data_IF_422017022910
#
_entry.id   IF_422017022910
#
_cell.length_a   1.000
_cell.length_b   1.000
_cell.length_c   1.000
_cell.angle_alpha   90.00
_cell.angle_beta   90.00
_cell.angle_gamma   90.00
#
_symmetry.space_group_name_H-M   'P 1'
#
loop_
_entity.id
_entity.type
_entity.pdbx_description
1 polymer ?
#
# COMPACT_ATOMS: atom_id res chain seq x y z
N UNK A 1 -43.01 -54.94 -16.96
CA UNK A 1 -42.90 -53.55 -17.99
C UNK A 1 -42.92 -52.64 -17.22
N UNK A 2 -43.79 -52.03 -16.02
CA UNK A 2 -44.17 -50.68 -15.52
C UNK A 2 -43.23 -50.60 -14.74
N UNK A 3 -42.52 -51.32 -13.37
CA UNK A 3 -41.44 -50.77 -12.46
C UNK A 3 -40.21 -50.21 -13.35
N UNK A 4 -39.74 -51.08 -14.28
CA UNK A 4 -38.62 -50.88 -14.86
C UNK A 4 -38.20 -49.39 -15.24
N UNK A 5 -39.29 -48.74 -16.26
CA UNK A 5 -39.82 -47.73 -17.21
C UNK A 5 -39.93 -46.74 -15.74
N UNK A 6 -39.93 -46.69 -14.89
CA UNK A 6 -40.08 -45.83 -13.01
C UNK A 6 -38.95 -45.93 -12.75
N UNK A 7 -38.21 -47.11 -12.75
CA UNK A 7 -36.63 -46.74 -12.03
C UNK A 7 -35.71 -46.57 -13.22
N UNK A 8 -35.94 -46.56 -14.19
CA UNK A 8 -35.31 -45.53 -15.32
C UNK A 8 -35.29 -44.14 -14.74
N UNK A 9 -36.55 -43.18 -14.85
CA UNK A 9 -37.07 -42.21 -14.81
C UNK A 9 -36.31 -41.35 -13.74
N UNK A 10 -36.65 -42.33 -12.54
CA UNK A 10 -35.65 -41.69 -11.42
C UNK A 10 -33.69 -41.69 -11.56
N UNK A 11 -33.77 -42.85 -12.01
CA UNK A 11 -32.07 -42.72 -12.72
C UNK A 11 -31.68 -41.79 -13.25
N UNK A 12 -32.57 -41.23 -14.25
CA UNK A 12 -32.49 -39.89 -14.97
C UNK A 12 -32.52 -38.82 -14.33
N UNK A 13 -33.48 -38.15 -13.69
CA UNK A 13 -33.48 -37.31 -12.81
C UNK A 13 -32.56 -37.14 -12.10
N UNK A 14 -32.09 -38.09 -10.87
CA UNK A 14 -30.76 -38.05 -10.30
C UNK A 14 -29.56 -37.41 -11.13
N UNK A 15 -29.33 -38.57 -12.29
CA UNK A 15 -28.19 -37.70 -13.29
C UNK A 15 -28.44 -36.28 -13.77
N UNK A 16 -29.76 -35.44 -13.79
CA UNK A 16 -29.49 -34.27 -14.61
C UNK A 16 -29.59 -33.54 -12.94
N UNK A 17 -29.99 -34.29 -12.21
CA UNK A 17 -29.77 -32.87 -10.71
C UNK A 17 -28.09 -32.88 -10.08
N UNK A 18 -27.52 -33.62 -11.01
CA UNK A 18 -26.02 -34.02 -10.11
C UNK A 18 -25.16 -33.49 -11.46
N UNK A 19 -25.88 -33.30 -12.73
CA UNK A 19 -24.58 -32.51 -13.73
C UNK A 19 -24.03 -30.84 -12.99
N UNK A 20 -22.72 -31.41 -13.12
CA UNK A 20 -21.68 -30.23 -12.81
C UNK A 20 -22.34 -29.03 -13.67
N UNK A 21 -21.89 -27.36 -13.39
CA UNK A 21 -22.58 -26.89 -14.37
C UNK A 21 -21.32 -26.81 -15.24
N UNK A 22 -21.94 -26.49 -16.15
CA UNK A 22 -21.20 -25.98 -17.69
C UNK A 22 -20.33 -24.74 -17.91
N UNK A 23 -19.06 -24.65 -17.32
CA UNK A 23 -18.89 -23.69 -17.09
C UNK A 23 -17.89 -23.05 -18.41
N UNK A 24 -18.05 -23.87 -19.46
CA UNK A 24 -17.63 -22.96 -21.06
C UNK A 24 -18.26 -22.15 -21.05
N UNK A 25 -19.64 -21.56 -20.46
CA UNK A 25 -20.12 -20.76 -20.73
C UNK A 25 -19.60 -19.23 -19.69
N UNK A 26 -18.60 -19.32 -18.79
CA UNK A 26 -17.98 -18.58 -17.59
C UNK A 26 -17.15 -18.44 -18.31
N UNK A 27 -16.20 -18.93 -18.84
CA UNK A 27 -14.26 -18.42 -19.20
C UNK A 27 -14.39 -18.37 -20.56
N UNK A 28 -13.32 -17.23 -20.56
CA UNK A 28 -12.45 -17.03 -21.91
C UNK A 28 -13.74 -16.45 -22.62
N UNK A 29 -14.15 -15.05 -22.45
CA UNK A 29 -14.91 -14.51 -23.00
C UNK A 29 -13.82 -13.39 -23.35
N UNK A 30 -14.03 -12.82 -24.44
CA UNK A 30 -13.32 -11.53 -25.01
C UNK A 30 -13.93 -10.60 -25.57
N UNK A 31 -13.69 -9.27 -25.26
CA UNK A 31 -13.82 -8.28 -25.85
C UNK A 31 -12.53 -7.55 -27.15
N UNK A 32 -11.63 -8.60 -27.12
CA UNK A 32 -10.70 -8.48 -28.53
C UNK A 32 -9.49 -7.91 -28.00
N UNK A 33 -9.41 -7.38 -26.36
CA UNK A 33 -8.31 -6.62 -26.13
C UNK A 33 -7.80 -7.88 -24.70
N UNK A 34 -8.37 -8.60 -24.33
CA UNK A 34 -8.51 -9.23 -22.95
C UNK A 34 -9.97 -10.19 -22.89
N UNK A 35 -8.81 -11.01 -22.63
CA UNK A 35 -9.99 -12.90 -22.06
C UNK A 35 -10.61 -12.35 -20.26
N UNK A 36 -11.49 -12.64 -20.45
CA UNK A 36 -12.72 -13.05 -19.19
C UNK A 36 -13.11 -14.07 -18.85
N UNK A 37 -12.85 -14.34 -17.05
CA UNK A 37 -13.91 -14.88 -16.93
C UNK A 37 -15.19 -14.32 -16.07
N UNK A 38 -16.72 -14.92 -16.61
CA UNK A 38 -17.73 -14.41 -16.27
C UNK A 38 -18.32 -14.84 -15.08
N UNK A 39 -19.17 -14.07 -13.99
CA UNK A 39 -20.37 -14.71 -13.34
C UNK A 39 -21.39 -14.38 -13.79
N UNK A 40 -22.25 -15.30 -14.05
CA UNK A 40 -23.82 -15.12 -14.41
C UNK A 40 -24.96 -14.64 -13.26
N UNK A 41 -24.60 -14.71 -11.72
CA UNK A 41 -24.91 -14.79 -10.80
C UNK A 41 -25.06 -13.70 -10.55
N UNK A 42 -23.81 -12.65 -10.59
CA UNK A 42 -23.18 -11.39 -9.87
C UNK A 42 -23.30 -10.66 -11.06
N UNK A 43 -23.26 -11.28 -12.00
CA UNK A 43 -22.71 -10.36 -13.58
C UNK A 43 -21.91 -9.89 -13.47
N UNK A 44 -20.45 -10.34 -12.94
CA UNK A 44 -18.93 -9.57 -12.60
C UNK A 44 -18.08 -10.11 -14.13
N UNK A 45 -17.50 -9.60 -14.46
CA UNK A 45 -15.97 -9.90 -14.94
C UNK A 45 -14.63 -10.02 -14.06
N UNK A 46 -14.16 -10.78 -14.34
CA UNK A 46 -12.62 -11.30 -14.19
C UNK A 46 -11.62 -10.65 -15.43
N UNK A 47 -10.88 -9.98 -15.42
CA UNK A 47 -10.16 -10.10 -16.19
C UNK A 47 -8.38 -11.15 -16.37
N UNK A 48 -8.78 -12.57 -17.22
CA UNK A 48 -8.34 -13.36 -16.91
C UNK A 48 -6.55 -13.25 -17.56
N UNK A 49 -6.45 -12.77 -18.32
CA UNK A 49 -5.22 -12.52 -19.17
C UNK A 49 -5.36 -11.47 -20.62
N UNK A 50 -3.90 -11.07 -21.32
CA UNK A 50 -4.07 -10.25 -22.41
C UNK A 50 -3.83 -10.75 -23.75
N UNK A 51 -5.35 -10.80 -24.53
CA UNK A 51 -5.12 -11.24 -25.77
C UNK A 51 -3.81 -11.25 -26.57
N UNK A 52 -3.10 -11.96 -27.20
CA UNK A 52 -1.37 -12.18 -27.93
C UNK A 52 -1.33 -11.16 -29.03
N UNK A 53 -1.91 -10.74 -29.45
CA UNK A 53 -1.95 -9.63 -30.62
C UNK A 53 -1.57 -7.94 -29.28
N UNK A 54 -1.85 -7.78 -28.07
CA UNK A 54 -1.72 -7.19 -27.38
C UNK A 54 -0.39 -6.74 -26.11
N UNK A 55 0.19 -7.94 -26.30
CA UNK A 55 0.75 -8.35 -25.27
C UNK A 55 2.26 -7.51 -25.23
N UNK A 56 2.28 -6.46 -26.16
CA UNK A 56 3.62 -5.79 -26.35
C UNK A 56 3.35 -4.32 -26.21
N UNK A 57 1.56 -4.00 -26.42
CA UNK A 57 0.88 -2.52 -26.17
C UNK A 57 1.64 -1.47 -25.37
N UNK A 58 1.35 -0.68 -25.82
CA UNK A 58 2.24 0.03 -25.24
C UNK A 58 1.45 0.93 -23.90
N UNK A 59 0.00 1.07 -24.61
CA UNK A 59 -1.15 1.34 -23.35
C UNK A 59 -2.18 0.36 -23.83
N UNK A 60 -3.20 0.13 -22.32
CA UNK A 60 -4.07 -0.34 -22.51
C UNK A 60 -5.06 0.23 -21.39
N UNK A 61 -6.49 -0.10 -21.67
CA UNK A 61 -6.98 0.87 -21.02
C UNK A 61 -8.42 -0.56 -21.04
N UNK A 62 -9.00 -0.70 -19.34
CA UNK A 62 -9.62 -1.67 -19.36
C UNK A 62 -11.11 -1.37 -19.60
N UNK A 63 -11.73 -2.54 -20.24
CA UNK A 63 -13.27 -1.65 -20.62
C UNK A 63 -14.06 -1.77 -19.39
N UNK A 64 -14.98 -1.07 -18.91
CA UNK A 64 -15.48 -1.15 -17.95
C UNK A 64 -16.89 -2.24 -17.64
N UNK A 65 -17.22 -2.87 -18.88
CA UNK A 65 -18.25 -4.19 -18.67
C UNK A 65 -17.98 -4.54 -19.98
N UNK A 66 -17.91 -6.11 -20.19
CA UNK A 66 -18.39 -6.85 -21.24
C UNK A 66 -19.50 -7.12 -21.92
N UNK A 67 -20.20 -7.79 -22.74
CA UNK A 67 -21.28 -7.85 -23.31
C UNK A 67 -21.15 -9.06 -23.56
N UNK A 68 -21.55 -10.60 -23.16
CA UNK A 68 -21.80 -12.22 -23.48
C UNK A 68 -23.37 -12.20 -23.90
N UNK A 69 -23.83 -12.74 -25.11
CA UNK A 69 -25.14 -12.90 -25.20
C UNK A 69 -25.87 -12.18 -24.82
N UNK A 70 -26.13 -11.24 -24.98
CA UNK A 70 -27.11 -9.95 -24.40
C UNK A 70 -27.34 -9.65 -22.77
N UNK A 71 -26.47 -10.68 -22.23
CA UNK A 71 -26.65 -9.59 -20.90
C UNK A 71 -24.84 -8.89 -21.07
N UNK A 72 -24.80 -8.06 -19.90
CA UNK A 72 -23.94 -6.85 -19.32
C UNK A 72 -23.64 -7.45 -18.39
N UNK A 73 -22.00 -7.81 -17.86
CA UNK A 73 -20.81 -7.99 -17.03
C UNK A 73 -19.96 -6.58 -16.32
N UNK A 74 -20.08 -6.07 -15.02
CA UNK A 74 -19.35 -5.58 -14.98
C UNK A 74 -17.92 -5.53 -14.14
N UNK A 75 -16.86 -5.30 -15.09
CA UNK A 75 -15.52 -5.61 -14.55
C UNK A 75 -15.25 -4.95 -13.12
N UNK A 76 -14.65 -5.94 -12.27
CA UNK A 76 -14.58 -5.86 -11.18
C UNK A 76 -13.18 -6.45 -10.63
N UNK A 77 -12.76 -6.91 -10.96
CA UNK A 77 -11.48 -7.86 -10.51
C UNK A 77 -10.43 -8.06 -11.98
N UNK A 78 -8.98 -8.15 -11.76
CA UNK A 78 -7.58 -8.17 -12.35
C UNK A 78 -7.45 -9.87 -11.85
N UNK A 79 -7.67 -11.12 -12.42
CA UNK A 79 -7.43 -12.06 -12.24
C UNK A 79 -5.87 -12.40 -12.41
N UNK A 80 -6.10 -13.65 -11.36
CA UNK A 80 -4.56 -14.30 -10.98
C UNK A 80 -3.89 -14.68 -12.74
N UNK A 81 -2.65 -14.13 -12.44
CA UNK A 81 -2.02 -14.19 -13.66
C UNK A 81 -2.12 -12.98 -14.49
N UNK A 82 -2.72 -12.19 -14.47
CA UNK A 82 -3.97 -11.84 -16.05
C UNK A 82 -2.71 -11.05 -16.79
N UNK A 83 -1.72 -10.56 -16.05
CA UNK A 83 -0.58 -9.44 -16.66
C UNK A 83 0.57 -10.24 -16.58
N UNK A 84 0.77 -11.51 -16.05
CA UNK A 84 1.99 -12.00 -15.80
C UNK A 84 3.12 -12.58 -16.93
N UNK A 85 4.02 -12.15 -16.91
CA UNK A 85 5.26 -12.01 -17.90
C UNK A 85 5.19 -11.21 -18.97
N UNK A 86 4.29 -10.13 -19.16
CA UNK A 86 3.65 -9.28 -20.24
C UNK A 86 4.52 -7.78 -20.38
N UNK A 87 3.99 -7.70 -21.35
CA UNK A 87 5.19 -6.25 -22.07
C UNK A 87 4.55 -5.23 -22.23
N UNK A 88 3.49 -5.14 -21.80
CA UNK A 88 2.22 -3.93 -21.57
C UNK A 88 3.11 -3.04 -20.91
N UNK A 89 3.56 -1.33 -20.93
CA UNK A 89 3.89 -0.39 -20.22
C UNK A 89 2.95 -0.16 -19.59
N UNK A 90 1.58 0.45 -20.22
CA UNK A 90 1.00 1.35 -19.12
C UNK A 90 -0.62 0.52 -18.74
N UNK A 91 -1.06 0.44 -18.14
CA UNK A 91 -2.13 -0.12 -17.77
C UNK A 91 -3.19 0.96 -17.57
N UNK A 92 -4.09 1.47 -18.19
CA UNK A 92 -5.54 2.58 -17.35
C UNK A 92 -6.76 1.99 -16.74
N UNK A 93 -7.29 2.00 -15.28
CA UNK A 93 -8.07 1.21 -14.92
C UNK A 93 -9.31 2.58 -15.05
N UNK A 94 -10.40 2.70 -15.82
CA UNK A 94 -11.13 4.16 -16.12
C UNK A 94 -12.15 4.16 -14.98
N UNK A 95 -12.36 5.29 -14.47
CA UNK A 95 -13.22 5.87 -13.24
C UNK A 95 -14.66 5.49 -13.80
N UNK A 96 -15.31 4.70 -14.87
CA UNK A 96 -16.30 4.05 -14.94
C UNK A 96 -16.24 2.16 -14.56
N UNK A 97 -15.08 1.69 -13.95
CA UNK A 97 -15.26 0.96 -13.13
C UNK A 97 -15.28 1.56 -11.48
N UNK A 98 -16.08 0.97 -10.26
CA UNK A 98 -16.79 1.45 -9.52
C UNK A 98 -15.52 0.69 -9.00
N UNK A 99 -14.97 -0.43 -8.39
CA UNK A 99 -14.05 -1.16 -7.84
C UNK A 99 -12.90 -2.24 -8.71
N UNK A 100 -11.85 -2.21 -8.11
CA UNK A 100 -11.36 -3.32 -8.95
C UNK A 100 -10.32 -3.79 -7.84
N UNK A 101 -10.40 -5.23 -7.50
CA UNK A 101 -9.90 -6.29 -6.99
C UNK A 101 -8.39 -7.01 -7.64
N UNK A 102 -7.38 -6.50 -7.03
CA UNK A 102 -5.95 -7.39 -7.67
C UNK A 102 -5.74 -8.59 -6.81
N UNK A 103 -6.26 -9.59 -8.10
CA UNK A 103 -5.60 -11.14 -7.80
C UNK A 103 -4.05 -11.43 -7.37
N UNK A 104 -3.98 -12.28 -6.91
CA UNK A 104 -2.57 -12.92 -6.54
C UNK A 104 -1.58 -13.01 -8.11
N UNK A 105 -0.27 -12.83 -7.92
CA UNK A 105 0.35 -12.71 -9.26
C UNK A 105 0.07 -12.20 -10.74
N UNK A 106 -1.57 -11.15 -10.05
CA UNK A 106 -1.92 -10.60 -11.44
C UNK A 106 -0.64 -10.15 -12.16
N UNK A 107 0.01 -9.43 -11.35
CA UNK A 107 1.54 -8.63 -12.17
C UNK A 107 2.72 -9.23 -12.43
N UNK A 108 2.88 -10.63 -11.82
CA UNK A 108 3.64 -11.26 -11.58
C UNK A 108 5.13 -11.11 -12.77
N UNK A 109 6.32 -10.28 -12.58
CA UNK A 109 7.38 -10.68 -13.70
C UNK A 109 6.92 -9.97 -14.88
N UNK A 110 6.00 -8.69 -15.04
CA UNK A 110 5.20 -7.97 -15.61
C UNK A 110 6.26 -6.35 -16.09
N UNK A 111 6.34 -6.16 -17.15
CA UNK A 111 7.70 -4.91 -17.44
C UNK A 111 6.39 -3.34 -17.26
N UNK A 112 5.26 -3.45 -17.06
CA UNK A 112 4.66 -2.33 -16.60
C UNK A 112 5.27 -1.06 -16.15
N UNK A 113 5.34 -0.02 -16.69
CA UNK A 113 6.23 1.00 -16.06
C UNK A 113 4.55 1.86 -15.19
N UNK A 114 3.28 2.24 -15.67
CA UNK A 114 2.57 2.65 -15.13
C UNK A 114 1.23 2.07 -14.62
N UNK A 115 0.65 2.04 -13.77
CA UNK A 115 -0.76 1.91 -13.64
C UNK A 115 -2.10 2.94 -13.17
N UNK A 116 -2.21 3.23 -13.67
CA UNK A 116 -3.45 4.11 -13.35
C UNK A 116 -4.95 4.16 -12.91
N UNK A 117 -5.18 4.25 -11.74
CA UNK A 117 -6.19 4.10 -11.15
C UNK A 117 -7.26 4.97 -10.94
N UNK A 118 -7.92 5.25 -12.62
CA UNK A 118 -9.29 6.53 -12.12
C UNK A 118 -10.36 5.91 -11.34
N UNK A 119 -10.81 4.62 -11.42
CA UNK A 119 -11.36 4.57 -10.10
C UNK A 119 -11.19 4.77 -9.02
N UNK A 120 -12.07 4.69 -7.92
CA UNK A 120 -11.62 5.15 -6.74
C UNK A 120 -11.36 3.96 -5.47
N UNK A 121 -11.70 3.10 -5.88
CA UNK A 121 -11.64 1.86 -4.79
C UNK A 121 -10.93 0.70 -5.45
N UNK A 122 -9.46 0.40 -5.08
CA UNK A 122 -8.76 -0.67 -5.30
C UNK A 122 -8.40 -1.30 -4.31
N UNK A 123 -8.19 -2.88 -4.49
CA UNK A 123 -8.31 -3.51 -3.63
C UNK A 123 -6.85 -4.99 -3.63
N UNK A 124 -6.12 -4.73 -2.76
CA UNK A 124 -5.11 -6.11 -3.13
C UNK A 124 -5.10 -7.59 -2.10
N UNK A 125 -4.97 -8.08 -3.03
CA UNK A 125 -5.69 -9.85 -1.91
C UNK A 125 -4.63 -10.36 -1.91
N UNK A 126 -3.49 -10.05 -2.18
CA UNK A 126 -2.14 -10.82 -1.92
C UNK A 126 -0.86 -9.82 -1.62
N UNK A 127 0.10 -10.25 -1.33
CA UNK A 127 1.63 -9.61 -1.36
C UNK A 127 2.14 -9.79 -2.89
N UNK A 128 1.20 -11.00 -3.41
CA UNK A 128 2.54 -11.63 -4.69
C UNK A 128 1.82 -10.73 -5.55
N UNK A 129 1.03 -9.67 -5.66
CA UNK A 129 0.04 -9.44 -6.65
C UNK A 129 1.31 -8.63 -7.62
N UNK A 130 2.47 -8.12 -7.34
CA UNK A 130 3.03 -7.27 -7.93
C UNK A 130 4.49 -7.86 -7.44
N UNK A 131 4.88 -8.82 -7.44
CA UNK A 131 6.01 -9.84 -7.25
C UNK A 131 7.03 -10.21 -8.55
N UNK A 132 8.17 -9.60 -8.48
CA UNK A 132 8.94 -9.53 -9.62
C UNK A 132 8.38 -8.55 -10.53
N UNK A 133 7.78 -8.01 -10.37
CA UNK A 133 7.25 -6.77 -11.12
C UNK A 133 8.28 -5.41 -11.41
N UNK A 134 8.12 -5.31 -12.51
CA UNK A 134 9.45 -3.65 -12.65
C UNK A 134 9.37 -2.83 -11.29
N UNK A 135 10.38 -2.56 -10.67
CA UNK A 135 10.51 -1.99 -9.64
C UNK A 135 10.24 -0.39 -9.90
N UNK A 136 10.47 0.16 -11.00
CA UNK A 136 10.26 1.92 -11.34
C UNK A 136 8.78 1.91 -11.84
N UNK A 137 7.48 0.75 -11.31
CA UNK A 137 6.16 1.28 -11.88
C UNK A 137 5.37 2.63 -11.12
N UNK A 138 4.95 3.37 -11.86
CA UNK A 138 4.77 4.49 -11.64
C UNK A 138 3.16 4.23 -10.99
N UNK A 139 2.08 4.16 -9.51
CA UNK A 139 1.49 4.09 -9.30
C UNK A 139 0.81 6.05 -9.28
N UNK A 140 -0.77 5.45 -10.05
CA UNK A 140 -1.05 7.15 -10.07
C UNK A 140 -2.62 7.00 -10.39
N UNK A 141 -3.39 8.51 -10.25
CA UNK A 141 -4.97 8.33 -10.01
C UNK A 141 -5.65 8.02 -8.97
N UNK A 142 -6.69 8.22 -8.60
CA UNK A 142 -7.54 8.68 -7.15
C UNK A 142 -7.66 7.47 -6.45
N UNK A 143 -7.38 6.18 -7.02
CA UNK A 143 -7.26 4.90 -6.58
C UNK A 143 -6.06 4.31 -5.57
N UNK A 144 -5.16 5.42 -5.74
CA UNK A 144 -3.74 5.03 -5.13
C UNK A 144 -4.04 5.06 -3.37
N UNK A 145 -5.03 6.01 -3.07
CA UNK A 145 -5.15 6.14 -2.11
C UNK A 145 -5.71 4.54 -1.07
N UNK A 146 -7.02 3.90 -1.54
CA UNK A 146 -7.54 2.77 -1.35
C UNK A 146 -6.90 1.57 -1.08
N UNK A 147 -5.80 1.67 -2.37
CA UNK A 147 -4.87 0.74 -2.66
C UNK A 147 -3.91 0.46 -1.94
N UNK A 148 -3.36 1.47 -1.09
CA UNK A 148 -2.15 1.62 -0.27
C UNK A 148 -3.03 1.58 1.06
N UNK A 149 -4.32 1.94 1.55
CA UNK A 149 -4.83 1.80 2.92
C UNK A 149 -5.53 0.48 2.78
N UNK A 150 -5.72 -0.47 1.72
CA UNK A 150 -6.30 -1.67 2.04
C UNK A 150 -4.92 -2.99 2.17
N UNK A 151 -3.58 -2.59 1.38
CA UNK A 151 -3.02 -3.16 1.61
C UNK A 151 -1.69 -3.14 2.73
N UNK A 152 -1.76 -1.76 3.30
CA UNK A 152 -1.46 -1.36 4.71
C UNK A 152 -2.01 -2.24 5.69
N UNK A 153 -3.36 -2.58 5.98
CA UNK A 153 -4.39 -2.65 6.65
C UNK A 153 -4.26 -4.46 6.89
N UNK A 154 -4.16 -4.91 4.98
CA UNK A 154 -3.82 -6.41 5.26
C UNK A 154 -2.48 -7.00 5.73
N UNK A 155 -1.50 -5.89 5.14
CA UNK A 155 -0.09 -6.63 6.11
C UNK A 155 -0.01 -6.10 7.42
N UNK A 156 -0.82 -5.31 8.09
CA UNK A 156 -0.82 -5.11 9.62
C UNK A 156 -1.38 -6.29 10.39
N UNK A 157 -2.73 -6.56 9.79
CA UNK A 157 -3.12 -7.98 10.23
C UNK A 157 -2.19 -9.44 9.94
N UNK A 158 -1.42 -9.48 8.85
CA UNK A 158 -0.48 -10.60 9.04
C UNK A 158 0.72 -10.29 9.81
N UNK A 159 1.12 -9.16 10.11
CA UNK A 159 2.60 -8.68 10.88
C UNK A 159 1.90 -9.02 12.45
N UNK A 160 0.61 -8.90 12.82
CA UNK A 160 -0.19 -9.38 14.18
C UNK A 160 -0.64 -7.63 14.79
N UNK A 161 -0.48 -6.86 14.13
CA UNK A 161 -0.62 -5.72 14.83
C UNK A 161 -1.99 -5.02 14.28
N UNK A 162 -2.20 -4.00 15.57
CA UNK A 162 -3.69 -3.49 15.62
C UNK A 162 -4.37 -3.06 14.05
N UNK A 163 -5.53 -3.06 13.48
CA UNK A 163 -5.98 -1.92 12.32
C UNK A 163 -7.34 -1.25 13.16
N UNK A 164 -6.83 -0.27 13.18
CA UNK A 164 -7.86 1.08 13.65
C UNK A 164 -7.98 1.46 15.30
N UNK A 165 -7.24 0.83 15.81
CA UNK A 165 -7.26 0.22 17.51
C UNK A 165 -7.52 2.17 17.79
N UNK A 166 -8.24 2.49 18.76
CA UNK A 166 -8.92 3.28 19.68
C UNK A 166 -7.75 3.92 21.45
N UNK A 167 -7.06 2.38 21.26
CA UNK A 167 -6.73 2.43 22.94
C UNK A 167 -5.06 3.76 22.58
N UNK A 168 -4.70 3.83 21.96
CA UNK A 168 -3.40 4.52 21.56
C UNK A 168 -3.73 5.97 22.38
N UNK A 169 -4.28 6.11 23.23
CA UNK A 169 -4.49 7.36 23.99
C UNK A 169 -4.42 7.27 25.28
N UNK A 170 -4.45 8.47 26.33
CA UNK A 170 -4.11 8.14 27.47
C UNK A 170 -4.51 7.93 28.58
N UNK A 171 -6.35 7.51 28.55
CA UNK A 171 -7.14 6.75 29.49
C UNK A 171 -6.44 4.87 29.09
N UNK A 172 -5.96 4.78 27.92
CA UNK A 172 -6.27 3.40 27.53
C UNK A 172 -4.80 2.46 27.42
N UNK A 173 -3.66 3.57 27.43
CA UNK A 173 -2.15 3.26 27.44
C UNK A 173 -1.27 4.78 27.85
N UNK A 174 -1.53 4.91 29.20
CA UNK A 174 -1.46 6.20 29.95
C UNK A 174 0.41 6.14 30.02
N UNK A 175 0.97 4.95 29.51
CA UNK A 175 2.77 5.19 29.01
C UNK A 175 3.15 4.70 27.79
N UNK A 176 2.13 4.84 27.04
CA UNK A 176 2.71 4.40 25.74
C UNK A 176 2.99 3.22 25.65
N UNK A 177 3.41 2.08 26.70
CA UNK A 177 3.94 0.90 26.56
C UNK A 177 3.43 0.15 25.48
N UNK A 178 2.29 -0.16 24.95
CA UNK A 178 1.27 -0.84 23.91
C UNK A 178 2.01 0.14 22.53
N UNK A 179 1.69 1.21 22.36
CA UNK A 179 1.91 2.22 21.42
C UNK A 179 3.37 2.23 20.79
N UNK A 180 4.57 2.31 21.97
CA UNK A 180 6.05 1.86 21.24
C UNK A 180 6.09 0.54 21.02
N UNK A 181 5.71 -0.26 21.56
CA UNK A 181 5.56 -1.45 21.53
C UNK A 181 5.24 -2.16 19.84
N UNK A 182 4.28 -1.41 19.76
CA UNK A 182 3.67 -1.70 17.87
C UNK A 182 4.03 -0.67 17.22
N UNK A 183 4.65 0.31 17.10
CA UNK A 183 5.72 1.11 16.58
C UNK A 183 6.58 0.55 16.21
N UNK A 184 7.44 0.05 17.09
CA UNK A 184 8.52 -0.46 17.16
C UNK A 184 8.48 -2.13 16.29
N UNK A 185 7.83 -2.65 16.50
CA UNK A 185 7.45 -3.87 15.85
C UNK A 185 7.06 -3.47 14.11
N UNK A 186 6.03 -2.44 13.93
CA UNK A 186 5.63 -1.81 13.18
C UNK A 186 7.34 -1.54 12.36
N UNK A 187 7.54 -0.58 12.68
CA UNK A 187 9.51 -0.42 12.04
C UNK A 187 10.30 -1.06 11.37
N UNK A 188 10.48 -2.30 12.58
CA UNK A 188 11.06 -3.38 12.14
C UNK A 188 10.52 -4.16 10.83
N UNK A 189 9.06 -4.68 10.76
CA UNK A 189 8.31 -5.39 9.57
C UNK A 189 8.92 -4.45 8.53
N UNK A 190 8.47 -3.23 8.90
CA UNK A 190 8.98 -2.23 7.15
C UNK A 190 10.31 -2.79 7.18
N UNK A 191 11.09 -2.65 7.44
CA UNK A 191 12.30 -2.65 7.68
C UNK A 191 12.58 -4.05 6.73
N UNK A 192 12.44 -5.09 7.27
CA UNK A 192 12.46 -6.34 6.63
C UNK A 192 11.39 -6.67 5.11
N UNK A 193 10.45 -5.72 5.12
CA UNK A 193 9.60 -5.66 3.60
C UNK A 193 10.32 -5.21 2.68
N UNK A 194 10.74 -3.87 3.24
CA UNK A 194 11.00 -2.74 2.20
C UNK A 194 12.53 -2.88 1.88
N UNK A 195 13.17 -2.98 0.70
CA UNK A 195 14.71 -3.05 0.88
C UNK A 195 14.92 -1.48 0.03
N UNK A 196 15.69 -0.62 1.30
CA UNK A 196 15.97 0.52 1.20
C UNK A 196 17.14 0.94 -0.22
N UNK A 197 16.65 1.68 -1.48
CA UNK A 197 17.29 2.29 -2.67
C UNK A 197 16.82 3.54 -3.27
N UNK A 198 18.42 4.25 -3.03
CA UNK A 198 18.04 5.66 -3.50
C UNK A 198 17.69 6.09 -4.84
N UNK A 199 17.94 5.20 -5.47
CA UNK A 199 18.08 5.36 -7.04
C UNK A 199 16.70 5.00 -8.00
N UNK A 200 15.58 4.43 -7.07
CA UNK A 200 14.67 3.99 -7.13
C UNK A 200 13.01 5.10 -8.27
N UNK A 201 13.08 5.00 -9.62
CA UNK A 201 12.18 5.83 -9.80
C UNK A 201 10.28 5.76 -8.90
N UNK A 202 10.20 6.63 -8.07
CA UNK A 202 9.04 6.58 -7.77
C UNK A 202 9.38 6.04 -6.12
N UNK A 203 10.50 6.12 -5.63
CA UNK A 203 10.90 5.18 -4.83
C UNK A 203 10.59 6.15 -3.29
N UNK A 204 10.16 7.29 -3.62
CA UNK A 204 9.18 8.42 -2.43
C UNK A 204 8.30 8.13 -2.30
N UNK A 205 6.99 7.15 -2.37
CA UNK A 205 5.96 6.85 -2.96
C UNK A 205 5.34 5.85 -1.62
N UNK A 206 4.07 5.77 -0.96
CA UNK A 206 3.69 4.75 -0.03
C UNK A 206 3.84 3.83 -0.93
N UNK A 207 3.17 3.51 -2.01
CA UNK A 207 2.81 2.93 -2.47
C UNK A 207 4.13 1.83 -3.77
N UNK A 208 4.99 2.43 -4.18
CA UNK A 208 6.13 1.79 -4.06
C UNK A 208 6.87 1.09 -2.79
N UNK A 209 7.29 1.90 -1.85
CA UNK A 209 7.54 1.00 -0.95
C UNK A 209 6.51 -0.04 -0.05
N UNK A 210 5.71 -0.51 -0.23
CA UNK A 210 4.56 -1.05 0.10
C UNK A 210 4.33 -2.17 -0.42
N UNK A 211 3.94 -1.67 -1.75
CA UNK A 211 3.84 -2.86 -2.95
C UNK A 211 4.38 -3.50 -3.64
N UNK A 212 5.40 -2.77 -4.20
CA UNK A 212 7.27 -3.45 -4.76
C UNK A 212 8.04 -3.50 -3.54
N UNK A 213 7.94 -3.79 -2.45
CA UNK A 213 9.22 -3.54 -1.60
C UNK A 213 10.11 -3.25 -1.16
N UNK A 214 10.36 -1.74 -2.01
CA UNK A 214 11.71 -1.13 -2.75
C UNK A 214 11.34 0.38 -2.70
N UNK A 215 11.59 0.87 -1.68
CA UNK A 215 11.90 2.94 -1.43
C UNK A 215 13.25 3.05 -1.13
N UNK A 216 13.27 4.57 -1.66
CA UNK A 216 14.32 5.42 -0.67
C UNK A 216 13.98 5.92 0.93
N UNK A 217 14.47 6.85 1.66
CA UNK A 217 14.34 7.10 2.92
C UNK A 217 12.49 7.91 3.13
N UNK A 218 12.34 8.63 1.77
CA UNK A 218 11.04 9.14 1.82
C UNK A 218 9.79 7.88 1.41
N UNK A 219 10.16 7.33 0.91
CA UNK A 219 9.22 6.43 0.39
C UNK A 219 8.57 5.14 1.93
N UNK A 220 10.11 4.64 2.50
CA UNK A 220 9.95 4.30 3.55
C UNK A 220 9.45 4.86 5.14
N UNK A 221 9.93 6.19 4.87
CA UNK A 221 9.11 7.05 5.76
C UNK A 221 7.92 7.26 5.45
N UNK A 222 6.70 7.44 4.64
CA UNK A 222 5.34 7.19 3.96
C UNK A 222 4.52 5.84 4.37
N UNK A 223 5.46 5.04 3.95
CA UNK A 223 5.48 3.49 4.39
C UNK A 223 4.43 3.37 6.12
N UNK A 224 5.83 3.93 6.91
CA UNK A 224 5.24 3.94 8.42
C UNK A 224 4.67 5.04 9.07
N UNK A 225 4.60 5.76 8.43
CA UNK A 225 3.58 7.19 8.21
C UNK A 225 2.15 6.39 8.20
N UNK A 226 1.65 5.99 7.09
CA UNK A 226 0.62 5.23 6.58
C UNK A 226 0.29 4.41 7.65
N UNK A 227 0.71 2.90 7.80
CA UNK A 227 0.35 2.11 8.44
C UNK A 227 0.18 2.50 9.66
N UNK A 228 1.28 3.38 10.39
CA UNK A 228 0.84 3.67 12.02
C UNK A 228 -0.42 4.63 11.70
N UNK A 229 -0.92 5.20 10.90
CA UNK A 229 -2.59 5.81 10.65
C UNK A 229 -3.44 4.48 10.78
N UNK A 230 -3.16 4.03 10.39
CA UNK A 230 -4.43 2.57 9.73
C UNK A 230 -4.22 1.69 10.81
N UNK A 231 -3.00 1.88 11.91
CA UNK A 231 -2.80 1.27 13.54
C UNK A 231 -3.99 1.85 14.46
N UNK A 232 -4.42 3.03 13.75
CA UNK A 232 -5.12 4.12 14.47
C UNK A 232 -4.37 4.81 15.18
N UNK A 233 -3.06 4.95 15.39
CA UNK A 233 -2.35 6.29 15.76
C UNK A 233 -2.61 7.95 15.44
N UNK A 234 -3.10 8.53 16.11
CA UNK A 234 -3.80 9.93 15.77
C UNK A 234 -2.88 10.39 14.88
N UNK A 235 -3.33 11.22 13.88
CA UNK A 235 -2.70 11.80 12.51
C UNK A 235 -1.25 13.05 13.02
N UNK A 236 -2.25 13.74 14.46
CA UNK A 236 -1.43 15.00 14.90
C UNK A 236 -0.27 14.57 15.56
N UNK A 237 0.23 13.13 15.55
CA UNK A 237 1.05 12.58 16.46
C UNK A 237 1.93 12.07 16.09
N UNK A 238 1.99 11.68 14.18
CA UNK A 238 3.02 11.05 13.60
C UNK A 238 2.90 11.82 12.21
N UNK A 239 4.58 11.83 11.78
CA UNK A 239 4.51 12.53 10.55
C UNK A 239 5.63 12.13 10.04
N UNK A 240 6.15 12.14 8.69
CA UNK A 240 7.10 12.28 8.16
C UNK A 240 7.78 13.39 8.08
N UNK A 241 9.29 13.19 8.84
CA UNK A 241 9.90 14.36 8.52
C UNK A 241 11.17 14.46 7.40
N UNK A 242 12.23 15.39 7.67
CA UNK A 242 13.26 15.96 6.73
C UNK A 242 13.78 17.07 6.69
N UNK A 243 15.07 16.70 6.12
CA UNK A 243 15.90 17.66 6.98
C UNK A 243 16.21 18.76 5.92
N UNK A 244 15.81 19.03 5.16
CA UNK A 244 15.42 20.30 4.14
C UNK A 244 16.93 19.67 3.02
N UNK A 245 17.57 18.74 2.57
CA UNK A 245 18.11 18.40 1.72
C UNK A 245 17.69 16.78 1.35
N UNK A 246 17.89 15.58 1.48
CA UNK A 246 17.98 14.54 0.93
C UNK A 246 17.29 13.36 2.08
N UNK A 247 17.08 13.40 3.08
CA UNK A 247 17.05 12.60 3.94
C UNK A 247 15.70 12.84 4.56
N UNK A 248 15.07 11.25 4.65
CA UNK A 248 13.77 11.47 5.81
C UNK A 248 13.27 10.47 6.29
N UNK A 249 12.76 10.38 7.83
CA UNK A 249 12.29 9.93 9.00
C UNK A 249 11.04 10.56 9.29
N UNK A 250 10.55 9.75 10.55
CA UNK A 250 9.24 9.74 10.85
C UNK A 250 9.91 10.53 12.13
N UNK A 251 8.78 11.53 12.43
CA UNK A 251 8.21 12.56 13.62
C UNK A 251 7.30 11.42 14.88
N UNK A 252 6.87 10.92 16.03
CA UNK A 252 6.37 10.52 16.61
C UNK A 252 5.91 11.01 17.88
N UNK A 253 4.80 11.23 17.97
CA UNK A 253 4.55 11.91 19.45
C UNK A 253 4.24 10.67 20.43
N UNK A 254 5.03 10.07 21.71
CA UNK A 254 5.14 9.17 22.84
C UNK A 254 5.59 9.70 24.25
N UNK A 255 4.99 9.11 24.83
CA UNK A 255 5.63 9.03 26.87
C UNK A 255 6.76 7.80 26.36
N UNK A 256 7.69 8.05 27.04
CA UNK A 256 8.81 6.97 26.72
C UNK A 256 10.16 7.62 28.19
N UNK A 257 10.56 8.33 28.22
CA UNK A 257 11.13 9.06 29.17
C UNK A 257 10.78 9.92 29.97
N UNK A 258 9.43 10.51 29.72
CA UNK A 258 9.15 11.62 30.51
C UNK A 258 7.69 11.39 30.82
N UNK A 259 6.68 11.67 32.10
CA UNK A 259 5.53 11.69 32.56
C UNK A 259 4.80 12.44 30.96
N UNK A 260 5.22 13.20 30.12
CA UNK A 260 4.11 13.90 29.22
C UNK A 260 4.91 13.04 27.67
N UNK A 261 3.87 13.19 26.45
CA UNK A 261 4.04 13.11 25.91
C UNK A 261 5.24 13.89 25.06
N UNK A 262 6.33 13.58 24.27
CA UNK A 262 7.14 14.70 23.46
C UNK A 262 7.28 13.40 22.30
N UNK A 263 8.04 14.17 21.74
CA UNK A 263 8.27 13.92 19.97
C UNK A 263 9.95 13.33 19.57
N UNK A 264 10.10 12.09 19.33
CA UNK A 264 10.88 11.64 18.93
C UNK A 264 11.22 11.15 17.33
N UNK A 265 12.30 11.10 17.04
CA UNK A 265 12.40 10.11 15.58
C UNK A 265 12.92 9.10 15.62
N UNK A 266 12.22 8.64 14.68
CA UNK A 266 12.51 6.96 14.04
C UNK A 266 12.99 6.59 12.57
N UNK A 267 14.20 6.97 12.72
CA UNK A 267 14.68 6.42 11.40
C UNK A 267 14.87 5.11 11.28
N UNK A 268 14.15 4.06 10.05
CA UNK A 268 14.32 2.88 9.95
C UNK A 268 15.36 2.51 8.89
N UNK A 269 15.69 3.64 8.20
CA UNK A 269 16.89 3.00 6.66
C UNK A 269 18.54 2.89 8.02
N UNK A 270 18.52 3.79 8.68
CA UNK A 270 19.51 4.04 9.78
C UNK A 270 19.83 2.92 10.94
N UNK A 271 18.40 2.92 11.50
CA UNK A 271 18.15 1.39 12.70
C UNK A 271 18.83 0.40 12.20
N UNK A 272 19.23 -0.48 13.20
CA UNK A 272 19.44 -1.80 13.37
C UNK A 272 19.01 -2.29 13.88
N UNK A 273 17.81 -3.16 13.79
CA UNK A 273 16.89 -4.32 14.28
C UNK A 273 17.80 -4.79 14.73
N UNK A 274 18.32 -5.19 16.24
CA UNK A 274 18.53 -6.89 16.43
C UNK A 274 17.90 -7.85 16.92
N UNK A 275 17.95 -8.47 18.06
CA UNK A 275 16.93 -9.30 18.33
C UNK A 275 15.73 -9.52 18.53
N UNK A 276 14.79 -10.42 18.99
CA UNK A 276 13.11 -10.68 19.00
C UNK A 276 12.54 -9.27 19.62
N UNK A 277 13.39 -8.53 21.06
CA UNK A 277 12.84 -7.78 21.54
C UNK A 277 12.55 -6.48 21.35
N UNK A 278 11.40 -6.02 22.13
CA UNK A 278 11.55 -4.62 21.81
C UNK A 278 12.74 -3.38 22.25
N UNK A 279 13.32 -2.49 21.62
CA UNK A 279 14.11 -1.93 22.06
C UNK A 279 14.01 -0.18 21.89
N UNK A 280 14.21 0.44 23.31
CA UNK A 280 13.32 1.51 22.94
C UNK A 280 14.49 2.93 22.17
N UNK A 281 15.48 2.32 21.94
CA UNK A 281 16.37 3.10 21.18
C UNK A 281 16.12 3.67 19.44
N UNK A 282 15.28 2.85 19.36
CA UNK A 282 14.97 3.20 18.14
C UNK A 282 14.02 4.74 18.13
N UNK A 283 13.76 4.78 19.55
CA UNK A 283 12.83 6.33 19.52
C UNK A 283 14.21 7.39 19.92
N UNK A 284 14.47 8.16 18.98
CA UNK A 284 15.65 9.50 19.50
C UNK A 284 15.50 10.43 19.54
N UNK A 285 15.98 11.23 20.25
CA UNK A 285 16.80 12.53 20.51
C UNK A 285 16.85 13.40 18.66
N UNK A 286 16.80 14.84 19.10
CA UNK A 286 17.25 15.43 18.14
C UNK A 286 18.42 15.28 17.90
N UNK A 287 19.60 15.13 19.04
CA UNK A 287 20.72 15.08 18.93
C UNK A 287 21.51 13.85 18.77
N UNK A 288 20.79 12.33 18.71
CA UNK A 288 20.87 11.30 18.23
C UNK A 288 20.87 11.36 16.97
N UNK A 289 19.49 11.90 16.64
CA UNK A 289 19.41 12.40 14.68
C UNK A 289 20.14 12.79 14.08
N UNK A 290 20.69 14.28 14.42
CA UNK A 290 22.03 15.07 13.96
C UNK A 290 22.98 14.12 13.80
N UNK A 291 23.53 13.33 15.07
CA UNK A 291 24.37 12.29 14.91
C UNK A 291 24.47 11.60 13.49
N UNK A 292 23.38 10.77 13.72
CA UNK A 292 22.97 9.78 11.94
C UNK A 292 23.20 10.82 10.43
N UNK A 293 22.77 11.82 10.82
CA UNK A 293 22.34 12.60 9.43
C UNK A 293 24.10 13.05 9.50
N UNK A 294 24.58 13.61 10.06
CA UNK A 294 26.20 13.62 10.33
C UNK A 294 27.33 13.08 9.62
N UNK A 295 26.92 11.51 10.18
CA UNK A 295 27.86 10.33 9.87
C UNK A 295 27.36 10.32 8.52
N UNK A 296 26.08 10.10 7.26
CA UNK A 296 25.20 10.47 6.76
C UNK A 296 25.67 10.82 5.76
N UNK A 297 26.21 12.32 6.01
CA UNK A 297 26.90 13.22 4.69
C UNK A 297 28.47 13.44 5.19
N UNK A 298 28.77 12.89 5.86
CA UNK A 298 30.16 13.29 6.32
C UNK A 298 30.48 14.66 6.76
N UNK A 299 29.69 15.10 7.44
CA UNK A 299 29.92 16.35 7.95
C UNK A 299 30.92 16.66 9.13
N UNK A 300 31.52 17.13 9.24
CA UNK A 300 32.34 17.93 10.26
C UNK A 300 31.85 18.15 11.57
N UNK A 301 30.75 18.99 11.73
CA UNK A 301 30.09 20.01 12.28
C UNK A 301 28.09 19.80 12.39
N UNK A 302 27.82 20.05 13.13
CA UNK A 302 26.63 20.03 13.01
C UNK A 302 25.90 21.49 12.70
N UNK A 303 26.51 22.31 12.15
CA UNK A 303 26.20 24.21 11.43
C UNK A 303 25.53 23.27 10.31
N UNK A 304 25.61 22.34 9.76
CA UNK A 304 24.75 22.46 8.49
C UNK A 304 23.47 21.60 8.80
N UNK A 305 23.23 20.84 10.33
CA UNK A 305 22.19 20.66 10.49
C UNK A 305 21.27 21.26 11.69
N UNK A 306 21.34 22.36 10.99
CA UNK A 306 20.13 23.33 11.98
C UNK A 306 18.59 22.76 11.97
N UNK A 307 18.10 22.40 13.66
CA UNK A 307 16.84 21.95 13.43
C UNK A 307 15.51 22.52 13.02
N UNK A 308 15.80 24.30 12.67
CA UNK A 308 15.10 24.90 12.56
C UNK A 308 14.99 24.73 11.40
N UNK A 309 15.69 24.33 10.18
CA UNK A 309 15.78 23.91 8.55
C UNK A 309 15.06 22.58 8.65
N UNK A 310 14.41 21.73 9.63
CA UNK A 310 13.53 20.56 9.27
C UNK A 310 12.11 21.10 9.08
N UNK A 311 11.90 19.93 8.56
CA UNK A 311 10.45 20.19 8.13
C UNK A 311 9.67 18.64 8.07
N UNK A 312 8.24 19.02 7.87
CA UNK A 312 6.96 17.81 8.10
C UNK A 312 6.32 17.97 6.87
N UNK A 313 6.55 16.79 6.35
CA UNK A 313 5.44 16.38 5.18
C UNK A 313 3.96 16.22 5.43
N UNK A 314 2.63 16.72 5.07
CA UNK A 314 1.49 16.10 5.57
C UNK A 314 0.96 15.42 4.74
N UNK A 315 1.34 15.01 3.89
CA UNK A 315 0.79 14.59 2.52
C UNK A 315 1.49 12.93 2.76
N UNK A 316 0.51 11.92 2.94
CA UNK A 316 0.27 10.55 3.28
C UNK A 316 1.48 9.70 2.12
N UNK A 317 1.08 9.82 0.75
CA UNK A 317 1.36 8.56 -0.27
C UNK A 317 2.49 9.30 -0.62
N UNK A 318 2.13 10.79 -1.06
CA UNK A 318 3.01 11.10 -2.26
C UNK A 318 3.22 11.22 -3.70
N UNK A 319 1.82 10.91 -4.32
CA UNK A 319 1.67 10.56 -5.87
C UNK A 319 0.94 11.95 -6.29
N UNK A 320 0.93 11.63 -7.72
CA UNK A 320 0.24 12.72 -8.53
C UNK A 320 -1.42 13.02 -8.21
N UNK A 321 -2.12 13.65 -7.81
CA UNK A 321 -3.40 13.86 -7.77
C UNK A 321 -3.89 13.55 -5.57
N UNK A 322 -2.62 13.34 -5.04
CA UNK A 322 -3.51 12.84 -3.58
C UNK A 322 -3.67 14.29 -3.33
N UNK A 323 -3.57 15.49 -3.55
CA UNK A 323 -3.80 17.01 -2.86
C UNK A 323 -4.68 17.80 -4.23
N UNK A 324 -5.83 18.14 -4.01
CA UNK A 324 -6.29 19.29 -4.96
C UNK A 324 -6.24 20.51 -4.91
N UNK A 325 -5.12 21.08 -3.57
CA UNK A 325 -5.35 22.67 -3.38
C UNK A 325 -3.16 22.67 -3.62
N UNK A 326 -2.92 24.11 -4.26
CA UNK A 326 -1.65 24.19 -3.83
C UNK A 326 -1.10 24.75 -2.67
N UNK A 327 -1.64 24.13 -1.38
CA UNK A 327 -0.84 24.20 -0.41
C UNK A 327 0.46 23.63 -0.55
N UNK A 328 1.68 24.56 0.42
CA UNK A 328 2.62 23.92 0.54
C UNK A 328 2.68 22.33 1.36
N UNK A 329 3.27 21.44 0.77
CA UNK A 329 3.24 19.90 1.41
C UNK A 329 4.14 19.98 2.34
N UNK A 330 4.75 20.90 3.10
CA UNK A 330 5.85 21.05 3.99
C UNK A 330 5.92 21.97 4.19
N UNK A 331 6.02 21.39 5.97
CA UNK A 331 5.93 23.00 6.79
C UNK A 331 7.43 23.19 7.40
N UNK A 332 7.89 23.75 8.02
CA UNK A 332 8.99 23.88 8.67
C UNK A 332 8.40 23.38 10.24
N UNK A 333 9.00 22.68 10.42
CA UNK A 333 8.90 22.09 11.88
C UNK A 333 8.85 22.44 12.99
N UNK A 334 9.78 23.43 13.55
CA UNK A 334 9.31 24.75 15.11
C UNK A 334 8.20 25.32 14.56
N UNK A 335 8.03 25.85 13.20
CA UNK A 335 6.95 26.86 13.29
C UNK A 335 5.58 26.23 13.19
N UNK A 336 5.80 25.07 12.38
CA UNK A 336 4.47 23.79 12.89
C UNK A 336 3.87 23.68 14.41
N UNK A 337 5.21 23.31 15.09
CA UNK A 337 5.37 23.05 16.72
C UNK A 337 4.37 24.31 17.26
N UNK A 338 5.37 25.68 17.24
CA UNK A 338 4.95 26.87 17.81
C UNK A 338 3.22 26.74 17.63
N UNK A 339 2.38 27.04 16.26
CA UNK A 339 1.27 26.93 15.58
C UNK A 339 0.46 26.18 16.32
N UNK A 340 0.52 24.82 16.53
CA UNK A 340 0.07 23.96 17.21
C UNK A 340 0.19 23.99 18.53
N UNK A 341 0.57 24.90 19.05
CA UNK A 341 0.65 24.64 20.98
C UNK A 341 1.70 23.38 20.87
N UNK A 342 2.62 22.19 20.32
CA UNK A 342 2.94 20.98 20.40
C UNK A 342 4.33 21.62 20.89
N UNK A 343 4.70 21.34 22.46
CA UNK A 343 5.50 22.23 22.85
C UNK A 343 6.33 20.62 23.48
N UNK A 344 7.58 20.19 23.18
CA UNK A 344 8.64 19.08 23.75
C UNK A 344 9.17 18.33 22.75
N UNK A 345 10.03 18.38 21.63
CA UNK A 345 10.94 17.66 21.48
C UNK A 345 12.08 17.43 22.61
N UNK A 346 12.21 16.23 22.16
CA UNK A 346 13.13 15.35 23.37
C UNK A 346 14.26 15.83 22.40
N UNK A 347 15.17 16.36 23.85
CA UNK A 347 16.19 17.00 22.88
C UNK A 347 17.85 16.07 22.94
#
# INVERSE_FOLDING_TARGET
MKLFTFALLTILNVWMACARPDYSEEINKSDGKFHYWVNYDSLTATVMYVEKAYENANTLTLNPTLKVQGKTFTVNQIGAAAFSNNNVKNLIIPSSIKSINISPNAFFNSYIESIEFLCKEVTVSSEQSFDGCNKHVFFKGDGVQSLVDNYSKYLLKKWNLPVGYKGYNENSDPKDNKRLHDLYTLAKNIKKHVSYQEGIAHGDTAATALLLGVGNSEGIARAFYTMSLDMGVPFIQTYVGFDGKYYRWNYVKVIKDEPYREWYNVDIVHYNFGGSSYNKSLFKSVASQKSILKKAYNLSSDAELDFMNWQIFENRYNYPGEWKYDSPFMNQLYGWLVRNRSCCFHE
#
